data_IF_007633557452
#
_entry.id   IF_007633557452
#
_cell.length_a   1.000
_cell.length_b   1.000
_cell.length_c   1.000
_cell.angle_alpha   90.00
_cell.angle_beta   90.00
_cell.angle_gamma   90.00
#
_symmetry.space_group_name_H-M   'P 1'
#
loop_
_entity.id
_entity.type
_entity.pdbx_description
1 polymer ?
#
# COMPACT_ATOMS: atom_id res chain seq x y z
N UNK A 1 17.95 -0.33 -42.63
CA UNK A 1 18.35 -0.74 -41.18
C UNK A 1 18.50 0.57 -40.77
N UNK A 2 17.51 0.87 -39.83
CA UNK A 2 17.65 2.05 -39.26
C UNK A 2 18.66 1.56 -37.42
N UNK A 3 19.78 2.35 -37.10
CA UNK A 3 20.14 1.51 -35.83
C UNK A 3 19.93 2.50 -35.19
N UNK A 4 18.83 1.52 -33.84
CA UNK A 4 18.63 2.30 -32.89
C UNK A 4 19.92 2.99 -31.88
N UNK A 5 19.93 3.93 -31.68
CA UNK A 5 21.04 4.41 -31.03
C UNK A 5 20.86 4.02 -29.49
N UNK A 6 22.48 3.18 -28.66
CA UNK A 6 22.47 3.37 -27.27
C UNK A 6 22.50 4.44 -25.69
N UNK A 7 21.78 4.92 -25.57
CA UNK A 7 21.62 5.32 -24.77
C UNK A 7 20.31 5.88 -23.62
N UNK A 8 19.90 4.50 -23.06
CA UNK A 8 19.03 4.94 -21.77
C UNK A 8 19.70 4.65 -20.74
N UNK A 9 20.14 5.93 -19.68
CA UNK A 9 20.45 5.17 -18.65
C UNK A 9 19.23 5.07 -18.19
N UNK A 10 18.95 4.10 -16.83
CA UNK A 10 17.70 3.53 -16.23
C UNK A 10 16.89 4.59 -15.64
N UNK A 11 17.95 5.52 -15.19
CA UNK A 11 17.00 7.28 -14.54
C UNK A 11 15.84 7.28 -15.87
N UNK A 12 16.20 7.33 -16.86
CA UNK A 12 15.54 7.66 -17.99
C UNK A 12 14.41 6.85 -18.71
N UNK A 13 14.72 5.57 -18.49
CA UNK A 13 13.75 4.61 -18.45
C UNK A 13 12.89 4.76 -17.25
N UNK A 14 13.24 4.67 -16.24
CA UNK A 14 12.23 4.82 -14.87
C UNK A 14 11.43 5.75 -15.07
N UNK A 15 12.13 6.75 -15.38
CA UNK A 15 10.92 8.63 -15.68
C UNK A 15 10.08 8.07 -16.56
N UNK A 16 11.11 7.88 -17.72
CA UNK A 16 9.38 7.15 -18.96
C UNK A 16 8.44 6.47 -18.48
N UNK A 17 9.07 5.70 -17.25
CA UNK A 17 7.80 4.54 -17.04
C UNK A 17 6.71 5.42 -16.13
N UNK A 18 7.22 6.06 -15.31
CA UNK A 18 6.64 6.99 -14.33
C UNK A 18 5.55 8.38 -15.19
N UNK A 19 6.27 8.72 -16.03
CA UNK A 19 5.27 9.99 -16.61
C UNK A 19 4.59 8.71 -17.44
N UNK A 20 4.26 7.72 -17.72
CA UNK A 20 3.34 6.89 -17.97
C UNK A 20 2.42 6.37 -17.55
N UNK A 21 2.61 5.55 -16.19
CA UNK A 21 1.61 5.32 -15.68
C UNK A 21 0.95 6.32 -14.56
N UNK A 22 1.70 7.69 -14.52
CA UNK A 22 0.74 8.76 -13.63
C UNK A 22 -0.34 8.88 -14.14
N UNK A 23 -1.30 8.57 -15.25
CA UNK A 23 -2.33 9.02 -15.36
C UNK A 23 -3.36 8.21 -14.66
N UNK A 24 -2.78 6.75 -14.95
CA UNK A 24 -3.61 5.67 -14.09
C UNK A 24 -3.27 5.94 -12.69
N UNK A 25 -2.83 5.80 -12.11
CA UNK A 25 -2.43 6.56 -10.64
C UNK A 25 -3.40 7.80 -9.96
N UNK A 26 -3.58 8.68 -10.58
CA UNK A 26 -4.64 9.53 -10.52
C UNK A 26 -5.81 9.76 -10.63
N UNK A 27 -6.07 8.44 -11.63
CA UNK A 27 -7.73 7.89 -11.90
C UNK A 27 -8.47 7.07 -10.77
N UNK A 28 -7.45 6.49 -10.21
CA UNK A 28 -7.15 4.95 -9.56
C UNK A 28 -8.36 5.59 -8.12
N UNK A 29 -8.92 5.32 -8.08
CA UNK A 29 -9.54 5.01 -6.31
C UNK A 29 -8.41 4.21 -5.14
N UNK A 30 -7.85 3.43 -5.65
CA UNK A 30 -7.10 2.84 -4.80
C UNK A 30 -5.37 1.84 -5.92
N UNK A 31 -4.77 2.35 -5.39
CA UNK A 31 -3.19 1.90 -5.63
C UNK A 31 -2.62 0.62 -4.48
N UNK A 32 -2.56 -0.53 -4.91
CA UNK A 32 -1.76 -1.08 -4.05
C UNK A 32 -0.65 -1.71 -4.88
N UNK A 33 0.13 -1.09 -4.14
CA UNK A 33 1.71 -1.69 -4.83
C UNK A 33 2.40 -3.05 -4.01
N UNK A 34 2.69 -3.86 -5.01
CA UNK A 34 3.04 -4.80 -4.24
C UNK A 34 4.44 -5.22 -3.86
N UNK A 35 5.37 -5.13 -2.90
CA UNK A 35 7.13 -5.49 -2.74
C UNK A 35 7.35 -6.76 -2.15
N UNK A 36 8.72 -6.49 -2.03
CA UNK A 36 9.43 -7.43 -1.08
C UNK A 36 10.63 -6.92 -0.75
N UNK A 37 10.93 -6.52 0.48
CA UNK A 37 12.61 -6.11 0.88
C UNK A 37 13.81 -6.78 0.24
N UNK A 38 14.51 -6.14 0.15
CA UNK A 38 16.05 -6.76 -0.34
C UNK A 38 17.03 -7.32 0.83
N UNK A 39 16.03 -6.97 2.28
CA UNK A 39 16.72 -7.43 2.92
C UNK A 39 15.65 -7.93 4.13
N UNK A 40 15.92 -9.11 5.02
CA UNK A 40 14.88 -9.69 5.83
C UNK A 40 14.32 -8.79 6.48
N UNK A 41 12.85 -9.03 6.71
CA UNK A 41 12.21 -8.34 6.75
C UNK A 41 11.09 -9.28 7.68
N UNK A 42 9.98 -8.73 8.45
CA UNK A 42 8.28 -9.33 8.63
C UNK A 42 7.81 -8.74 7.45
N UNK A 43 6.57 -8.88 7.15
CA UNK A 43 5.61 -8.16 6.08
C UNK A 43 5.08 -6.84 6.82
N UNK A 44 5.16 -5.99 6.10
CA UNK A 44 4.41 -4.78 6.78
C UNK A 44 3.51 -3.90 5.52
N UNK A 45 2.61 -3.06 6.03
CA UNK A 45 2.07 -1.81 5.35
C UNK A 45 2.60 -0.89 5.66
N UNK A 46 3.31 0.41 4.31
CA UNK A 46 3.31 1.25 4.01
C UNK A 46 2.20 2.53 3.86
N UNK A 47 2.20 3.62 4.40
CA UNK A 47 1.09 4.56 4.40
C UNK A 47 1.55 5.70 3.84
N UNK A 48 1.20 6.78 4.11
CA UNK A 48 1.73 7.84 3.81
C UNK A 48 1.07 9.12 3.44
N UNK A 49 1.46 10.32 3.51
CA UNK A 49 0.66 11.81 4.11
C UNK A 49 -0.47 11.48 5.06
N UNK A 50 -1.49 12.09 5.03
CA UNK A 50 -3.07 12.04 5.91
C UNK A 50 -3.72 10.68 5.77
N UNK A 51 -3.94 10.22 6.78
CA UNK A 51 -4.34 8.96 6.70
C UNK A 51 -6.07 9.34 6.30
N UNK A 52 -6.61 8.44 5.61
CA UNK A 52 -8.17 8.84 5.43
C UNK A 52 -9.21 7.58 6.09
N UNK A 53 -10.17 7.85 6.63
CA UNK A 53 -11.66 6.36 6.55
C UNK A 53 -11.11 5.45 5.30
N UNK A 54 -10.79 5.87 4.31
CA UNK A 54 -10.99 5.05 3.03
C UNK A 54 -9.40 3.99 3.53
N UNK A 55 -8.59 4.83 3.98
CA UNK A 55 -7.35 4.26 4.31
C UNK A 55 -7.54 2.79 5.11
N UNK A 56 -8.78 3.26 5.86
CA UNK A 56 -9.05 2.10 6.90
C UNK A 56 -10.03 1.49 6.34
N UNK A 57 -10.84 1.68 4.93
CA UNK A 57 -11.94 0.71 4.46
C UNK A 57 -10.75 -0.67 3.69
N UNK A 58 -9.95 -0.40 3.39
CA UNK A 58 -9.04 -1.74 2.70
C UNK A 58 -8.55 -2.20 3.92
N UNK A 59 -8.63 -1.67 4.84
CA UNK A 59 -8.20 -2.10 6.12
C UNK A 59 -8.87 -2.52 7.29
N UNK A 60 -10.00 -2.45 7.38
CA UNK A 60 -11.25 -1.71 8.15
C UNK A 60 -11.48 -1.97 9.75
N UNK A 61 -11.25 -0.83 10.53
CA UNK A 61 -11.57 -0.12 11.71
C UNK A 61 -12.99 -1.38 12.30
N UNK A 62 -12.98 -0.38 14.03
CA UNK A 62 -13.83 -0.54 15.16
C UNK A 62 -13.75 0.98 15.48
N UNK A 63 -14.83 1.45 16.06
CA UNK A 63 -15.08 2.78 16.28
C UNK A 63 -14.99 2.70 17.81
N UNK A 64 -14.04 3.12 18.51
CA UNK A 64 -14.11 3.28 19.84
C UNK A 64 -13.66 4.66 20.11
N UNK A 65 -14.61 5.61 20.17
CA UNK A 65 -14.35 6.88 20.53
C UNK A 65 -13.94 6.92 22.11
N UNK A 66 -12.81 7.70 22.16
CA UNK A 66 -12.11 8.36 23.16
C UNK A 66 -11.93 10.27 22.79
N UNK A 67 -12.37 10.38 23.43
CA UNK A 67 -12.19 12.21 22.72
C UNK A 67 -10.93 12.34 23.39
N UNK A 68 -9.67 11.95 23.95
CA UNK A 68 -8.83 12.34 24.39
C UNK A 68 -7.34 12.40 23.31
N UNK A 69 -7.19 11.40 21.99
CA UNK A 69 -6.28 11.04 21.07
C UNK A 69 -7.03 11.51 20.00
N UNK A 70 -6.70 12.26 19.00
CA UNK A 70 -7.18 12.67 17.64
C UNK A 70 -6.32 11.14 16.80
N UNK A 71 -5.54 10.15 17.33
CA UNK A 71 -5.08 9.32 16.89
C UNK A 71 -5.89 7.90 16.84
N UNK A 72 -6.52 8.09 17.89
CA UNK A 72 -6.79 6.84 18.52
C UNK A 72 -8.07 5.84 17.22
N UNK A 73 -8.18 6.61 16.34
CA UNK A 73 -9.56 6.72 15.28
C UNK A 73 -8.78 5.83 14.12
N UNK A 74 -7.80 5.09 13.86
CA UNK A 74 -6.78 4.82 12.65
C UNK A 74 -6.17 3.61 12.70
N UNK A 75 -6.80 2.75 13.52
CA UNK A 75 -6.00 1.36 14.07
C UNK A 75 -6.94 0.40 13.54
N UNK A 76 -7.18 -0.27 12.56
CA UNK A 76 -7.42 -1.80 11.95
C UNK A 76 -6.93 -1.42 10.34
N UNK A 77 -5.59 -1.77 10.28
CA UNK A 77 -5.19 -1.90 9.03
C UNK A 77 -4.54 -2.82 7.97
N UNK A 78 -4.59 -4.24 8.20
CA UNK A 78 -4.46 -5.64 8.01
C UNK A 78 -5.43 -6.65 8.01
N UNK A 79 -6.81 -6.19 7.86
CA UNK A 79 -7.44 -7.43 7.17
C UNK A 79 -7.67 -8.29 6.09
N UNK A 80 -6.88 -7.94 5.15
CA UNK A 80 -6.65 -8.94 4.14
C UNK A 80 -4.62 -9.60 3.98
N UNK A 81 -3.75 -8.63 4.00
CA UNK A 81 -2.81 -8.55 4.24
C UNK A 81 -2.33 -9.72 5.54
N UNK A 82 -1.62 -10.72 5.94
CA UNK A 82 -0.98 -11.43 6.77
C UNK A 82 0.25 -10.50 7.40
N UNK A 83 -0.45 -9.50 7.98
CA UNK A 83 0.98 -8.44 8.74
C UNK A 83 0.34 -8.13 10.09
N UNK A 84 0.98 -7.96 11.36
CA UNK A 84 0.71 -7.24 12.12
C UNK A 84 1.37 -5.87 12.21
N UNK A 85 2.50 -5.25 11.08
CA UNK A 85 3.37 -4.02 10.93
C UNK A 85 2.95 -3.11 10.61
N UNK A 86 2.29 -1.85 10.65
CA UNK A 86 2.39 -0.52 9.86
C UNK A 86 3.36 0.56 9.49
N UNK A 87 3.75 0.82 8.97
CA UNK A 87 4.82 1.72 8.98
C UNK A 87 4.12 3.11 8.05
N UNK A 88 3.97 4.37 8.98
CA UNK A 88 3.40 5.69 8.60
C UNK A 88 4.08 6.70 8.14
N UNK A 89 4.46 7.26 6.86
CA UNK A 89 5.22 8.27 6.81
C UNK A 89 4.01 9.50 6.73
N UNK A 90 4.50 10.20 7.69
CA UNK A 90 2.87 11.34 7.70
C UNK A 90 3.60 12.12 6.44
N UNK A 91 4.89 12.47 6.59
CA UNK A 91 5.18 13.91 5.61
C UNK A 91 6.97 13.79 4.69
N UNK A 92 5.98 12.45 4.20
CA UNK A 92 6.47 11.87 2.72
C UNK A 92 8.55 11.57 2.67
N UNK A 93 9.22 11.14 4.12
CA UNK A 93 10.66 11.32 4.60
C UNK A 93 11.22 10.42 3.82
N UNK A 94 10.73 8.96 3.37
CA UNK A 94 10.90 8.34 2.48
C UNK A 94 11.51 8.33 1.54
N UNK A 95 11.05 8.86 0.63
CA UNK A 95 11.53 9.46 -0.88
C UNK A 95 11.74 10.28 -0.62
N UNK A 96 11.90 11.80 0.47
CA UNK A 96 11.87 12.87 0.02
C UNK A 96 11.35 14.02 -0.31
N UNK A 97 9.98 13.08 -0.65
CA UNK A 97 8.48 14.27 -1.03
C UNK A 97 7.79 13.26 -1.56
N UNK A 98 6.78 13.61 -2.29
CA UNK A 98 5.75 12.73 -2.81
C UNK A 98 6.10 12.41 -4.21
N UNK A 99 7.04 10.51 -4.51
CA UNK A 99 7.47 10.37 -5.16
C UNK A 99 6.97 9.07 -5.90
N UNK A 100 6.87 8.01 -4.61
CA UNK A 100 6.39 6.40 -4.32
C UNK A 100 4.71 6.86 -5.29
N UNK A 101 4.51 5.04 -5.67
CA UNK A 101 3.11 4.86 -6.38
C UNK A 101 1.76 5.59 -5.39
N UNK A 102 2.36 4.86 -4.04
CA UNK A 102 1.52 5.62 -2.85
C UNK A 102 1.05 6.57 -2.65
N UNK A 103 1.99 7.56 -2.78
CA UNK A 103 2.23 8.88 -2.30
C UNK A 103 1.59 9.78 -3.58
N UNK A 104 1.88 9.14 -4.59
CA UNK A 104 1.68 10.09 -6.05
C UNK A 104 0.41 9.63 -5.91
N UNK A 105 -0.97 8.75 -5.65
CA UNK A 105 -1.98 8.30 -6.01
C UNK A 105 -2.77 8.96 -4.91
N UNK A 106 -2.14 9.17 -3.38
CA UNK A 106 -2.85 9.97 -2.33
C UNK A 106 -2.99 11.47 -2.32
N UNK A 107 -2.10 12.26 -3.06
CA UNK A 107 -1.80 13.55 -3.53
C UNK A 107 -3.06 14.25 -4.46
N UNK A 108 -3.45 12.82 -5.27
CA UNK A 108 -4.62 12.99 -6.58
C UNK A 108 -5.54 12.77 -5.78
N UNK A 109 -6.33 12.03 -4.81
CA UNK A 109 -7.26 11.84 -3.90
C UNK A 109 -7.98 10.13 -3.99
N UNK A 110 -6.82 9.35 -4.53
CA UNK A 110 -7.42 8.03 -4.09
C UNK A 110 -6.18 7.83 -3.11
N UNK A 111 -6.51 6.21 -2.77
CA UNK A 111 -5.80 5.37 -1.64
C UNK A 111 -4.68 4.68 -2.18
N UNK A 112 -3.56 4.79 -1.44
CA UNK A 112 -2.27 4.55 -1.97
C UNK A 112 -1.57 3.34 -0.60
N UNK A 113 -1.29 2.21 -1.32
CA UNK A 113 -0.93 1.39 0.13
C UNK A 113 -0.02 0.39 -0.55
N UNK A 114 1.52 0.31 0.03
CA UNK A 114 2.35 -0.58 -0.48
C UNK A 114 2.19 -1.00 0.86
N UNK A 115 2.32 -2.46 -0.12
CA UNK A 115 2.65 -3.85 0.93
C UNK A 115 3.73 -4.82 0.75
N UNK A 116 4.36 -4.64 1.87
CA UNK A 116 5.74 -5.56 1.61
C UNK A 116 5.57 -6.71 1.84
N UNK A 117 6.14 -7.43 1.48
CA UNK A 117 5.79 -9.04 1.86
C UNK A 117 6.78 -9.53 2.52
N UNK A 118 7.64 -9.21 2.87
CA UNK A 118 9.08 -9.76 3.30
C UNK A 118 10.38 -9.95 2.65
N UNK A 119 11.20 -10.67 2.93
CA UNK A 119 12.58 -10.78 1.84
C UNK A 119 12.36 -11.19 0.53
N UNK A 120 12.74 -10.57 -0.40
CA UNK A 120 12.73 -11.05 -1.84
C UNK A 120 12.96 -12.21 -2.59
N UNK A 121 14.05 -12.96 -1.37
CA UNK A 121 14.64 -14.53 -1.78
C UNK A 121 13.31 -15.34 -1.17
N UNK A 122 12.19 -14.61 -0.60
CA UNK A 122 11.20 -15.80 0.62
C UNK A 122 9.93 -15.84 -0.35
N UNK A 123 10.09 -16.31 -1.41
CA UNK A 123 8.43 -16.98 -2.29
C UNK A 123 7.52 -17.47 -1.32
N UNK A 124 7.81 -18.33 -0.24
CA UNK A 124 6.85 -18.80 0.76
C UNK A 124 5.43 -18.16 0.99
N UNK A 125 4.91 -16.87 1.07
CA UNK A 125 3.56 -16.02 1.17
C UNK A 125 3.04 -15.54 -0.18
N UNK A 126 3.68 -15.90 -1.42
CA UNK A 126 2.95 -15.60 -2.22
C UNK A 126 1.32 -16.33 -2.70
N UNK A 127 0.83 -17.19 -2.27
CA UNK A 127 -0.38 -17.57 -1.97
C UNK A 127 -1.08 -16.38 -1.14
N UNK A 128 -0.72 -16.40 0.13
CA UNK A 128 -1.29 -15.38 0.63
C UNK A 128 -0.95 -14.09 0.06
N UNK A 129 -0.21 -13.24 -0.38
CA UNK A 129 -0.50 -12.13 -1.20
C UNK A 129 -1.40 -12.41 -1.73
N UNK A 130 -1.78 -13.39 -2.99
CA UNK A 130 -2.20 -14.05 -4.21
C UNK A 130 -4.08 -13.51 -3.53
N UNK A 131 -4.04 -14.32 -2.30
CA UNK A 131 -5.54 -14.25 -1.63
C UNK A 131 -6.44 -12.97 -1.17
N UNK A 132 -4.83 -12.08 -0.37
CA UNK A 132 -5.32 -10.90 0.19
C UNK A 132 -5.67 -9.97 -1.12
N UNK A 133 -5.22 -10.18 -2.13
CA UNK A 133 -5.32 -8.98 -3.08
C UNK A 133 -6.86 -9.55 -3.90
N UNK A 134 -7.30 -10.83 -4.14
CA UNK A 134 -8.26 -11.60 -4.48
C UNK A 134 -9.82 -11.12 -3.53
N UNK A 135 -9.45 -11.06 -1.96
CA UNK A 135 -10.45 -10.80 -1.01
C UNK A 135 -10.59 -8.91 -1.35
N UNK A 136 -9.99 -8.37 -1.55
CA UNK A 136 -9.65 -6.97 -1.40
C UNK A 136 -10.68 -7.18 -2.93
N UNK A 137 -10.70 -7.10 -4.13
CA UNK A 137 -11.60 -7.18 -5.12
C UNK A 137 -12.92 -7.81 -4.96
N UNK A 138 -13.07 -9.02 -4.23
CA UNK A 138 -13.92 -9.17 -3.90
C UNK A 138 -14.86 -8.05 -3.25
N UNK A 139 -14.10 -7.69 -1.62
CA UNK A 139 -15.28 -7.07 -0.70
C UNK A 139 -14.91 -5.74 -0.73
N UNK A 140 -13.83 -5.08 -0.88
CA UNK A 140 -13.62 -3.68 -0.80
C UNK A 140 -13.65 -3.06 -2.16
N UNK A 141 -13.91 -3.70 -3.04
CA UNK A 141 -13.80 -3.07 -4.69
C UNK A 141 -15.28 -3.51 -5.53
N UNK A 142 -15.43 -4.49 -4.61
CA UNK A 142 -17.15 -4.97 -5.51
C UNK A 142 -17.09 -5.58 -6.99
N UNK A 143 -15.25 -5.83 -7.70
CA UNK A 143 -14.47 -6.66 -8.93
C UNK A 143 -15.20 -7.90 -9.23
N UNK A 144 -15.06 -8.58 -7.97
CA UNK A 144 -15.66 -9.93 -8.17
C UNK A 144 -16.58 -10.17 -7.07
N UNK A 145 -17.30 -11.54 -7.44
CA UNK A 145 -18.58 -12.06 -6.92
C UNK A 145 -17.95 -12.65 -5.17
N UNK A 146 -19.47 -11.81 -4.32
CA UNK A 146 -19.03 -12.82 -2.60
C UNK A 146 -19.25 -13.87 -3.00
N UNK A 147 -18.36 -14.55 -2.27
CA UNK A 147 -18.50 -16.26 -2.35
C UNK A 147 -17.51 -16.98 -1.56
N UNK A 148 -16.79 -16.03 -0.48
CA UNK A 148 -16.21 -16.00 0.99
C UNK A 148 -16.50 -15.59 2.00
N UNK A 149 -16.87 -15.85 3.03
CA UNK A 149 -17.05 -15.39 4.47
C UNK A 149 -16.10 -14.37 4.53
N UNK A 150 -16.56 -13.26 4.80
CA UNK A 150 -15.41 -12.25 5.43
C UNK A 150 -14.55 -13.16 6.54
N UNK A 151 -13.60 -12.25 6.76
CA UNK A 151 -12.70 -12.75 7.96
C UNK A 151 -12.90 -12.31 9.06
N UNK A 152 -12.12 -12.43 10.42
CA UNK A 152 -12.45 -12.48 11.52
C UNK A 152 -11.91 -10.64 11.30
N UNK A 153 -11.91 -10.22 12.15
CA UNK A 153 -11.27 -8.70 12.47
C UNK A 153 -9.56 -8.59 12.54
N UNK A 154 -9.50 -7.57 11.83
CA UNK A 154 -8.16 -7.46 12.11
C UNK A 154 -7.69 -7.65 13.08
N UNK A 155 -6.13 -7.41 13.87
CA UNK A 155 -5.04 -7.73 14.92
C UNK A 155 -5.42 -5.85 15.07
N UNK A 156 -5.01 -5.44 16.48
CA UNK A 156 -4.10 -4.33 16.49
C UNK A 156 -2.96 -4.55 15.55
N UNK A 157 -2.63 -3.91 14.93
CA UNK A 157 -0.93 -3.34 14.01
C UNK A 157 0.41 -3.03 14.90
N UNK A 158 0.96 -3.59 15.42
CA UNK A 158 2.20 -2.61 15.60
C UNK A 158 2.48 -1.45 14.41
N UNK A 159 1.95 -0.12 14.83
CA UNK A 159 2.21 0.58 14.39
C UNK A 159 3.56 1.76 14.58
N UNK A 160 4.28 2.23 13.49
CA UNK A 160 5.30 2.58 13.31
C UNK A 160 5.64 4.22 12.61
N UNK A 161 5.98 5.56 12.99
CA UNK A 161 5.94 6.28 12.15
C UNK A 161 8.00 6.82 12.02
N UNK A 162 7.47 7.26 10.38
CA UNK A 162 8.87 7.83 9.86
C UNK A 162 9.27 9.08 10.66
N UNK A 163 10.35 9.43 11.23
CA UNK A 163 10.28 10.80 11.61
C UNK A 163 11.88 11.30 10.83
N UNK A 164 12.66 11.02 10.51
CA UNK A 164 13.87 11.24 10.19
C UNK A 164 14.22 10.14 8.53
#
# INVERSE_FOLDING_TARGET
MQVLAPSDSPFQYEAARAKHIAPFLQQSDLVLDLHSTNKPSVPFLKLAGQLTPEHASVSRYVHVSNKLNPMDGYVNMCRWFHCDVLLHDPNYQLAGGIALTDEYTGAHGGVGIIFESGEAGDTSRMAAVADAVLRILTHEMAMLPVDTAMPPPPSQPTAFEITE
#
